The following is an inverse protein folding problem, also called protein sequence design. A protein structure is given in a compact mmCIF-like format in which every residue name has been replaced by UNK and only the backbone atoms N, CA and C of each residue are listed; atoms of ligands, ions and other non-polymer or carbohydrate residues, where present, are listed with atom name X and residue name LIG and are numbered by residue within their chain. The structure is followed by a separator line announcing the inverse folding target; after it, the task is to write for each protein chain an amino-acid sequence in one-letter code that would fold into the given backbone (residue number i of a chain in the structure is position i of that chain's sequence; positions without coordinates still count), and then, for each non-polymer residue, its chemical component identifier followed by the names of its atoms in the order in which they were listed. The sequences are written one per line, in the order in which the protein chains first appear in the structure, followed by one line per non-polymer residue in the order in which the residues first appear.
data_IF_026933661807
#
_entry.id   IF_026933661807
#
_cell.length_a   1.000
_cell.length_b   1.000
_cell.length_c   1.000
_cell.angle_alpha   90.00
_cell.angle_beta   90.00
_cell.angle_gamma   90.00
#
_symmetry.space_group_name_H-M   'P 1'
#
loop_
_entity.id
_entity.type
_entity.pdbx_description
1 polymer ?
#
# COMPACT_ATOMS: atom_id res chain seq x y z
N UNK A 1 2.61 -33.79 -20.37
CA UNK A 1 2.63 -32.66 -20.50
C UNK A 1 1.50 -32.55 -19.42
N UNK A 2 1.87 -32.10 -18.22
CA UNK A 2 0.83 -31.93 -16.49
C UNK A 2 0.15 -30.31 -17.00
N UNK A 3 -0.78 -30.80 -16.08
CA UNK A 3 -2.08 -29.65 -15.41
C UNK A 3 -1.06 -28.44 -14.95
N UNK A 4 -1.59 -27.55 -15.10
CA UNK A 4 -1.10 -25.89 -14.23
C UNK A 4 -1.71 -25.78 -13.18
N UNK A 5 -1.22 -25.93 -11.66
CA UNK A 5 -1.48 -26.05 -11.08
C UNK A 5 -1.40 -24.87 -10.24
N UNK A 6 -2.74 -24.51 -8.77
CA UNK A 6 -2.89 -23.73 -8.51
C UNK A 6 -1.84 -22.15 -8.18
N UNK A 7 -0.69 -22.71 -7.62
CA UNK A 7 0.45 -21.89 -7.15
C UNK A 7 1.10 -21.43 -8.22
N UNK A 8 1.36 -22.17 -9.49
CA UNK A 8 1.38 -21.18 -11.38
C UNK A 8 0.92 -19.93 -11.23
N UNK A 9 -0.97 -20.11 -11.10
CA UNK A 9 -1.58 -19.61 -11.61
C UNK A 9 -1.91 -18.15 -10.16
N UNK A 10 -1.63 -18.10 -9.57
CA UNK A 10 -1.38 -16.97 -8.71
C UNK A 10 -0.59 -15.54 -8.75
N UNK A 11 0.57 -15.75 -10.16
CA UNK A 11 1.11 -14.18 -10.68
C UNK A 11 0.09 -13.45 -11.48
N UNK A 12 -1.26 -13.73 -11.47
CA UNK A 12 -2.27 -13.10 -12.44
C UNK A 12 -3.80 -13.79 -12.53
N UNK A 13 -4.34 -13.02 -13.35
CA UNK A 13 -5.61 -13.08 -14.27
C UNK A 13 -6.51 -13.31 -12.69
N UNK A 14 -7.26 -14.06 -12.49
CA UNK A 14 -8.44 -13.81 -10.91
C UNK A 14 -8.07 -13.47 -9.99
N UNK A 15 -6.24 -13.56 -9.69
CA UNK A 15 -6.16 -13.60 -8.55
C UNK A 15 -5.17 -12.12 -8.19
N UNK A 16 -5.93 -11.39 -8.19
CA UNK A 16 -5.57 -9.68 -8.21
C UNK A 16 -6.12 -9.32 -7.06
N UNK A 17 -5.67 -8.25 -6.29
CA UNK A 17 -6.04 -7.40 -5.60
C UNK A 17 -7.31 -6.75 -5.53
N UNK A 18 -8.29 -6.40 -4.96
CA UNK A 18 -9.08 -5.60 -5.13
C UNK A 18 -8.78 -4.62 -4.87
N UNK A 19 -8.51 -3.58 -4.80
CA UNK A 19 -8.25 -1.75 -4.42
C UNK A 19 -8.55 -1.21 -4.88
N UNK A 20 -10.08 -1.21 -5.14
CA UNK A 20 -10.91 0.15 -5.77
C UNK A 20 -11.27 0.51 -4.41
N UNK A 21 -11.46 0.44 -3.31
CA UNK A 21 -11.39 1.21 -2.03
C UNK A 21 -10.44 1.27 -1.21
N UNK A 22 -9.35 1.13 -1.65
CA UNK A 22 -8.12 1.34 -0.78
C UNK A 22 -8.12 3.17 -1.41
N UNK A 23 -8.02 3.77 0.30
CA UNK A 23 -7.70 4.85 0.43
C UNK A 23 -6.77 5.81 -0.29
N UNK A 24 -5.43 5.70 0.27
CA UNK A 24 -4.12 6.24 -0.52
C UNK A 24 -2.83 4.96 0.14
N UNK A 25 -1.91 4.89 -0.38
CA UNK A 25 -0.54 3.62 0.15
C UNK A 25 -0.13 4.91 1.58
N UNK A 26 -0.50 4.05 2.62
CA UNK A 26 0.46 4.46 3.89
C UNK A 26 2.31 4.65 3.54
N UNK A 27 2.04 6.02 4.23
CA UNK A 27 3.76 6.11 3.66
C UNK A 27 4.21 6.82 4.57
N UNK A 28 5.74 6.99 4.71
CA UNK A 28 6.38 7.95 5.79
C UNK A 28 5.92 9.18 4.69
N UNK A 29 7.18 10.69 4.81
CA UNK A 29 7.32 11.77 4.30
C UNK A 29 8.33 11.85 3.40
N UNK A 30 8.77 12.22 2.16
CA UNK A 30 10.10 12.05 1.99
C UNK A 30 11.05 12.61 2.70
N UNK A 31 12.34 11.55 2.29
CA UNK A 31 13.82 12.32 3.43
C UNK A 31 14.20 13.62 2.66
N UNK A 32 13.67 14.37 3.13
CA UNK A 32 14.25 16.21 2.68
C UNK A 32 15.19 16.40 3.82
N UNK A 33 16.04 17.74 3.48
CA UNK A 33 17.17 18.16 4.29
C UNK A 33 16.55 18.21 5.87
N UNK A 34 15.33 19.20 6.03
CA UNK A 34 14.83 19.26 6.92
C UNK A 34 14.06 18.22 7.78
N UNK A 35 13.77 16.81 7.81
CA UNK A 35 13.33 15.65 8.31
C UNK A 35 14.94 15.13 8.60
N UNK A 36 15.93 15.25 8.27
CA UNK A 36 17.66 14.83 7.62
C UNK A 36 18.15 15.37 9.26
N UNK A 37 18.33 17.04 8.88
CA UNK A 37 18.79 17.64 9.85
C UNK A 37 18.19 18.80 11.16
N UNK A 38 16.27 17.90 11.16
CA UNK A 38 15.94 18.97 11.75
C UNK A 38 14.54 18.12 12.34
N UNK A 39 13.42 18.77 12.90
CA UNK A 39 12.20 18.16 13.12
C UNK A 39 11.49 18.81 12.42
N UNK A 40 10.00 17.99 12.21
CA UNK A 40 8.64 18.75 11.32
C UNK A 40 7.68 18.31 11.84
N UNK A 41 6.75 19.25 12.02
CA UNK A 41 5.40 19.07 12.87
C UNK A 41 4.17 19.08 12.05
N UNK A 42 3.56 18.23 12.01
CA UNK A 42 2.15 17.81 11.35
C UNK A 42 0.86 17.83 12.45
N UNK A 43 0.21 18.34 11.86
CA UNK A 43 -1.33 18.17 12.49
C UNK A 43 -1.90 17.04 12.21
N UNK A 44 -2.68 15.76 12.59
CA UNK A 44 -3.67 14.89 12.37
C UNK A 44 -4.94 15.81 12.04
N UNK A 45 -5.46 15.68 10.35
CA UNK A 45 -6.70 15.93 9.68
C UNK A 45 -7.96 15.30 10.56
N UNK A 46 -7.48 14.21 10.16
CA UNK A 46 -8.81 13.31 10.10
C UNK A 46 -8.14 11.47 10.46
N UNK A 47 -8.86 10.65 10.94
CA UNK A 47 -8.68 9.18 11.52
C UNK A 47 -9.58 8.33 10.78
N UNK A 48 -9.14 7.55 9.38
CA UNK A 48 -10.08 7.11 8.46
C UNK A 48 -10.09 6.07 8.48
N UNK A 49 -10.92 5.02 8.19
CA UNK A 49 -10.99 3.53 7.83
C UNK A 49 -10.51 3.27 6.39
N UNK A 50 -9.39 2.26 6.13
CA UNK A 50 -9.48 1.80 4.68
C UNK A 50 -9.65 0.58 4.67
N UNK A 51 -10.28 0.14 3.26
CA UNK A 51 -11.18 -1.28 3.17
C UNK A 51 -10.45 -2.61 3.19
N UNK A 52 -8.76 -2.31 3.05
CA UNK A 52 -8.03 -3.71 3.13
C UNK A 52 -6.77 -3.70 3.91
N UNK A 53 -7.21 -2.83 5.05
CA UNK A 53 -5.94 -2.84 6.17
C UNK A 53 -7.17 -3.25 7.87
#
# INVERSE_FOLDING_TARGET
MGRVIRAQRKSGGIFTSHTHHNKAPAKLRALDYAEKNGYIRGVVKEIIHDAGR
#
